data_IF_334870627243
#
_entry.id   IF_334870627243
#
_cell.length_a   1.000
_cell.length_b   1.000
_cell.length_c   1.000
_cell.angle_alpha   90.00
_cell.angle_beta   90.00
_cell.angle_gamma   90.00
#
_symmetry.space_group_name_H-M   'P 1'
#
loop_
_entity.id
_entity.type
_entity.pdbx_description
1 polymer ?
#
# COMPACT_ATOMS: atom_id res chain seq x y z
N UNK A 1 -4.07 -0.63 18.21
CA UNK A 1 -5.64 -0.18 17.52
C UNK A 1 -5.43 -1.53 16.58
N UNK A 2 -6.70 -1.94 16.69
CA UNK A 2 -6.71 -3.07 15.17
C UNK A 2 -7.93 -2.28 14.31
N UNK A 3 -7.88 -0.99 13.73
CA UNK A 3 -8.80 -0.31 13.15
C UNK A 3 -9.64 -1.29 12.08
N UNK A 4 -8.50 -2.08 11.35
CA UNK A 4 -9.13 -2.98 10.26
C UNK A 4 -9.91 -3.85 10.24
N UNK A 5 -9.70 -4.65 11.60
CA UNK A 5 -10.08 -6.09 11.79
C UNK A 5 -11.58 -5.65 11.67
N UNK A 6 -11.62 -4.54 13.07
CA UNK A 6 -12.85 -4.14 13.29
C UNK A 6 -14.43 -3.97 12.21
N UNK A 7 -13.75 -3.50 11.50
CA UNK A 7 -14.51 -3.28 9.98
C UNK A 7 -15.07 -4.60 9.36
N UNK A 8 -14.47 -5.67 9.80
CA UNK A 8 -15.28 -7.42 9.10
C UNK A 8 -14.59 -7.60 7.77
N UNK A 9 -15.24 -8.37 6.65
CA UNK A 9 -14.73 -9.23 5.59
C UNK A 9 -15.04 -7.96 5.25
N UNK A 10 -16.27 -7.28 4.99
CA UNK A 10 -16.99 -6.40 4.04
C UNK A 10 -18.05 -5.34 5.12
N UNK A 11 -16.91 -4.12 5.11
CA UNK A 11 -17.89 -3.07 5.94
C UNK A 11 -19.19 -2.44 5.36
N UNK A 12 -20.33 -2.87 5.89
CA UNK A 12 -21.43 -2.23 5.91
C UNK A 12 -21.26 -0.96 6.42
N UNK A 13 -21.63 0.69 4.87
CA UNK A 13 -21.58 1.83 4.97
C UNK A 13 -22.83 2.59 4.90
N UNK A 14 -23.64 2.38 4.47
CA UNK A 14 -25.16 2.71 4.41
C UNK A 14 -25.34 3.57 5.61
N UNK A 15 -24.71 3.32 6.36
CA UNK A 15 -25.04 4.84 7.72
C UNK A 15 -23.47 5.51 8.42
N UNK A 16 -22.75 4.75 7.49
CA UNK A 16 -21.33 5.67 7.98
C UNK A 16 -21.66 7.35 7.39
N UNK A 17 -21.23 8.32 8.49
CA UNK A 17 -20.89 9.61 8.58
C UNK A 17 -19.87 10.22 8.36
N UNK A 18 -19.18 10.95 7.15
CA UNK A 18 -18.24 11.52 7.13
C UNK A 18 -18.14 12.20 7.30
N UNK A 19 -16.79 12.90 7.71
CA UNK A 19 -16.46 14.67 8.29
C UNK A 19 -15.72 15.03 6.86
N UNK A 20 -14.92 16.68 7.78
CA UNK A 20 -14.36 16.99 6.63
C UNK A 20 -13.20 16.64 6.14
N UNK A 21 -12.33 15.79 7.08
CA UNK A 21 -11.00 15.29 6.93
C UNK A 21 -11.22 13.66 5.56
N UNK A 22 -12.13 13.30 5.41
CA UNK A 22 -12.47 12.28 4.51
C UNK A 22 -12.97 12.81 3.03
N UNK A 23 -12.24 13.60 3.20
CA UNK A 23 -12.87 14.15 1.84
C UNK A 23 -11.74 13.30 0.30
N UNK A 24 -10.44 13.10 0.85
CA UNK A 24 -10.06 12.03 0.03
C UNK A 24 -10.72 10.69 0.23
N UNK A 25 -11.52 10.15 0.88
CA UNK A 25 -12.28 8.71 1.33
C UNK A 25 -13.64 9.56 -0.12
N UNK A 26 -14.17 10.39 0.02
CA UNK A 26 -15.09 10.83 -1.26
C UNK A 26 -15.02 10.72 -2.44
N UNK A 27 -13.60 11.21 -2.89
CA UNK A 27 -13.02 11.85 -3.76
C UNK A 27 -12.56 10.32 -4.38
N UNK A 28 -12.10 9.16 -3.95
CA UNK A 28 -11.45 8.15 -4.38
C UNK A 28 -12.65 6.90 -4.58
N UNK A 29 -13.47 6.86 -3.83
CA UNK A 29 -15.07 6.37 -3.83
C UNK A 29 -15.76 6.74 -5.05
N UNK A 30 -15.91 7.79 -5.84
CA UNK A 30 -16.40 8.41 -6.50
C UNK A 30 -15.66 8.27 -7.88
N UNK A 31 -14.60 8.31 -7.80
CA UNK A 31 -13.73 7.89 -8.70
C UNK A 31 -13.59 6.48 -9.32
N UNK A 32 -13.46 5.41 -8.13
CA UNK A 32 -13.94 4.02 -8.45
C UNK A 32 -15.14 3.44 -8.90
N UNK A 33 -15.94 4.42 -8.46
CA UNK A 33 -17.38 4.23 -9.11
C UNK A 33 -17.82 4.72 -10.69
N UNK A 34 -16.80 5.53 -10.82
CA UNK A 34 -16.59 6.13 -12.38
C UNK A 34 -15.74 5.23 -13.14
N UNK A 35 -14.54 4.39 -12.82
CA UNK A 35 -13.83 3.41 -13.66
C UNK A 35 -14.52 2.19 -13.53
N UNK A 36 -15.76 1.81 -12.66
CA UNK A 36 -16.63 0.53 -12.82
C UNK A 36 -17.45 1.21 -13.96
N UNK A 37 -17.63 2.05 -14.02
CA UNK A 37 -18.97 2.43 -15.08
C UNK A 37 -17.92 2.13 -16.52
N UNK A 38 -16.86 2.19 -16.24
CA UNK A 38 -16.13 2.13 -17.68
C UNK A 38 -15.91 0.82 -18.29
N UNK A 39 -16.08 0.19 -16.89
CA UNK A 39 -15.50 -1.46 -17.32
C UNK A 39 -16.57 -2.04 -17.71
N UNK A 40 -18.17 -1.61 -17.34
CA UNK A 40 -19.37 -2.22 -17.71
C UNK A 40 -19.72 -2.05 -18.96
N UNK A 41 -19.07 -0.65 -19.11
CA UNK A 41 -19.28 0.14 -21.21
C UNK A 41 -18.26 -1.29 -21.59
N UNK A 42 -17.78 -1.73 -20.84
CA UNK A 42 -16.41 -2.09 -22.02
C UNK A 42 -14.87 -1.18 -22.40
N UNK A 43 -14.94 -0.28 -21.64
CA UNK A 43 -13.98 0.54 -21.96
C UNK A 43 -12.65 0.28 -20.95
N UNK A 44 -11.54 1.00 -21.24
CA UNK A 44 -10.43 0.85 -20.17
C UNK A 44 -10.95 1.63 -18.93
N UNK A 45 -10.50 1.28 -17.73
CA UNK A 45 -10.60 1.84 -16.64
C UNK A 45 -8.55 2.35 -16.42
N UNK A 46 -9.08 3.71 -15.78
CA UNK A 46 -8.00 4.15 -15.55
C UNK A 46 -6.48 3.35 -14.75
N UNK A 47 -5.66 3.51 -15.34
CA UNK A 47 -4.56 2.70 -15.41
C UNK A 47 -4.10 1.48 -15.97
N UNK A 48 -5.18 0.90 -17.12
CA UNK A 48 -4.63 0.42 -18.34
C UNK A 48 -3.89 0.89 -19.34
N UNK A 49 -2.94 0.44 -19.17
CA UNK A 49 -1.29 -0.17 -20.24
C UNK A 49 -2.16 -1.32 -21.50
N UNK A 50 -2.33 -1.22 -22.03
CA UNK A 50 -2.52 -2.81 -23.22
C UNK A 50 -1.25 -2.81 -24.11
N UNK A 51 -0.42 -1.26 -24.78
CA UNK A 51 0.71 -1.56 -25.85
C UNK A 51 1.67 -2.24 -24.80
N UNK A 52 2.68 -3.43 -25.31
CA UNK A 52 3.42 -3.60 -24.74
C UNK A 52 4.56 -2.99 -24.61
N UNK A 53 5.13 -2.16 -25.80
CA UNK A 53 5.62 -1.01 -25.90
C UNK A 53 5.50 0.12 -25.10
N UNK A 54 4.49 0.60 -24.70
CA UNK A 54 4.36 1.61 -23.48
C UNK A 54 4.01 0.94 -21.99
N UNK A 55 4.00 -0.26 -21.56
CA UNK A 55 3.78 -0.66 -20.63
C UNK A 55 4.97 -1.35 -20.04
N UNK A 56 6.31 -0.04 -19.50
CA UNK A 56 7.56 -0.51 -18.95
C UNK A 56 7.19 -0.37 -17.53
N UNK A 57 8.66 -0.85 -16.69
CA UNK A 57 8.28 -0.82 -15.22
C UNK A 57 9.08 0.27 -15.16
N UNK A 58 8.11 1.41 -14.48
CA UNK A 58 9.23 2.47 -14.13
C UNK A 58 10.41 2.22 -12.86
N UNK A 59 11.74 2.35 -12.71
CA UNK A 59 12.02 1.96 -11.74
C UNK A 59 12.23 2.97 -10.99
N UNK A 60 11.32 3.38 -9.77
CA UNK A 60 11.77 4.60 -9.02
C UNK A 60 13.30 4.59 -7.72
N UNK A 61 13.83 5.53 -8.06
CA UNK A 61 15.16 5.49 -7.22
C UNK A 61 14.73 5.79 -5.69
N UNK A 62 15.47 3.69 -5.29
CA UNK A 62 14.95 3.56 -3.96
C UNK A 62 15.64 3.78 -3.14
N UNK A 63 16.03 4.88 -1.85
CA UNK A 63 17.01 4.87 -1.21
C UNK A 63 17.86 3.78 -0.97
N UNK A 64 18.50 3.38 -0.75
CA UNK A 64 19.13 1.84 -0.59
C UNK A 64 19.87 2.63 0.88
N UNK A 65 20.67 3.53 1.04
CA UNK A 65 21.46 3.75 1.99
C UNK A 65 20.79 4.72 3.03
N UNK A 66 19.63 4.43 3.77
CA UNK A 66 18.92 5.16 4.53
C UNK A 66 20.12 5.92 5.81
N UNK A 67 20.25 7.47 5.79
CA UNK A 67 21.56 7.94 6.85
C UNK A 67 22.77 7.22 6.64
N UNK A 68 22.98 6.95 5.56
CA UNK A 68 24.59 6.31 5.79
C UNK A 68 25.17 5.11 5.42
N UNK A 69 23.92 4.11 6.66
CA UNK A 69 24.05 2.36 7.62
C UNK A 69 24.32 1.53 6.45
N UNK A 70 24.39 1.84 5.27
CA UNK A 70 24.42 0.43 4.69
C UNK A 70 23.92 -0.60 4.93
N UNK A 71 23.96 -1.84 4.90
CA UNK A 71 23.69 -3.02 5.49
C UNK A 71 23.70 -2.88 7.41
N UNK A 72 23.86 -1.85 7.70
CA UNK A 72 23.99 -1.81 9.41
C UNK A 72 23.05 -1.07 10.11
N UNK A 73 22.01 -0.35 8.91
CA UNK A 73 20.80 -0.06 9.47
C UNK A 73 19.28 -0.77 9.30
N UNK A 74 19.89 -1.58 8.88
CA UNK A 74 18.80 -3.17 8.52
C UNK A 74 18.43 -3.32 9.79
N UNK A 75 19.84 -4.01 10.17
CA UNK A 75 19.84 -4.69 11.04
C UNK A 75 19.53 -3.95 12.59
N UNK A 76 20.22 -2.82 12.51
CA UNK A 76 19.71 -1.59 13.79
C UNK A 76 18.55 -1.50 13.97
N UNK A 77 17.16 -1.26 12.54
CA UNK A 77 15.81 -1.37 12.23
C UNK A 77 15.14 -2.34 12.73
N UNK A 78 15.89 -3.62 12.93
CA UNK A 78 15.29 -4.45 13.79
C UNK A 78 15.47 -4.71 14.86
N UNK A 79 16.61 -4.35 15.58
CA UNK A 79 16.76 -3.89 16.71
C UNK A 79 16.09 -2.91 17.52
N UNK A 80 15.79 -1.83 16.55
CA UNK A 80 14.95 -0.75 17.16
C UNK A 80 13.50 -0.35 17.06
N UNK A 81 12.49 -1.54 16.17
CA UNK A 81 11.77 -1.54 16.07
C UNK A 81 10.71 -2.63 16.62
N UNK A 82 9.70 -2.86 16.40
CA UNK A 82 8.72 -4.04 16.87
C UNK A 82 9.36 -5.04 16.36
N UNK A 83 10.23 -5.15 15.13
CA UNK A 83 10.39 -6.63 14.25
C UNK A 83 11.09 -7.37 15.97
N UNK A 84 11.63 -6.42 16.69
CA UNK A 84 13.07 -6.90 17.54
C UNK A 84 12.32 -8.39 18.58
N UNK A 85 10.77 -7.87 18.80
CA UNK A 85 10.17 -9.60 18.89
C UNK A 85 9.48 -10.58 18.10
N UNK A 86 9.82 -10.65 16.99
CA UNK A 86 9.45 -11.35 16.24
C UNK A 86 10.06 -12.60 16.55
N UNK A 87 8.90 -13.68 16.59
CA UNK A 87 9.58 -15.45 16.46
C UNK A 87 10.47 -15.96 15.46
N UNK A 88 10.56 -14.94 14.48
CA UNK A 88 10.97 -15.12 13.31
C UNK A 88 12.56 -14.19 13.11
N UNK A 89 12.61 -13.57 14.02
CA UNK A 89 14.00 -12.23 14.08
C UNK A 89 15.00 -12.79 13.09
N UNK A 90 15.52 -13.92 13.65
CA UNK A 90 16.87 -14.82 12.92
C UNK A 90 16.52 -14.89 12.07
N UNK A 91 15.84 -15.76 11.18
CA UNK A 91 15.47 -15.91 10.09
C UNK A 91 15.30 -14.21 9.29
N UNK A 92 14.54 -13.36 9.69
CA UNK A 92 14.82 -12.25 8.66
C UNK A 92 16.28 -11.58 9.06
N UNK A 93 17.01 -11.40 10.12
CA UNK A 93 18.23 -10.94 9.98
C UNK A 93 18.93 -11.61 8.84
N UNK A 94 18.96 -12.89 8.53
CA UNK A 94 20.32 -13.76 7.81
C UNK A 94 19.44 -13.61 6.28
N UNK A 95 17.97 -13.03 6.05
CA UNK A 95 17.99 -12.46 4.77
C UNK A 95 17.79 -11.26 4.24
N UNK A 96 18.68 -10.56 5.36
CA UNK A 96 18.85 -9.13 4.92
C UNK A 96 20.48 -8.92 4.65
N UNK A 97 21.63 -9.90 5.29
CA UNK A 97 22.69 -10.27 4.60
C UNK A 97 23.37 -10.20 3.57
#
# INVERSE_FOLDING_TARGET
IMAWITQGPIADRTREQLVASDAGIVLYRRMLMEEVRRVEAAEDPLGVIRDPAENDIIELPQERDKFRGGKSFVREAVEISHVRHSPIKSQIIRLLE
#
